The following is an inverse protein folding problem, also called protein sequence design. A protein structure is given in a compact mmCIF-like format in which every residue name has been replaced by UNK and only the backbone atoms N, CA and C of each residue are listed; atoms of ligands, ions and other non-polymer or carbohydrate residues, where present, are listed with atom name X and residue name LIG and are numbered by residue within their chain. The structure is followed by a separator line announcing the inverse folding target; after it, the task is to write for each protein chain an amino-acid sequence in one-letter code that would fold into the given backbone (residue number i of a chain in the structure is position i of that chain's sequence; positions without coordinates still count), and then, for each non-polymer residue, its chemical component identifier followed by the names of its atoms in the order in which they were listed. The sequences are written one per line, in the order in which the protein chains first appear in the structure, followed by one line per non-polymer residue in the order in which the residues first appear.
data_IF_236590391429
#
_entry.id   IF_236590391429
#
_cell.length_a   1.000
_cell.length_b   1.000
_cell.length_c   1.000
_cell.angle_alpha   90.00
_cell.angle_beta   90.00
_cell.angle_gamma   90.00
#
_symmetry.space_group_name_H-M   'P 1'
#
loop_
_entity.id
_entity.type
_entity.pdbx_description
1 polymer ?
#
# COMPACT_ATOMS: atom_id res chain seq x y z
N UNK A 1 -8.99 -48.12 5.34
CA UNK A 1 -7.96 -47.28 5.88
C UNK A 1 -8.84 -45.62 5.77
N UNK A 2 -9.40 -45.66 6.59
CA UNK A 2 -11.04 -44.17 6.30
C UNK A 2 -10.87 -43.11 7.12
N UNK A 3 -10.46 -41.86 6.24
CA UNK A 3 -9.42 -40.93 6.48
C UNK A 3 -10.57 -40.18 6.88
N UNK A 4 -11.59 -40.59 6.53
CA UNK A 4 -13.52 -39.60 6.42
C UNK A 4 -13.49 -39.33 7.61
N UNK A 5 -13.14 -40.35 9.26
CA UNK A 5 -13.68 -40.37 10.66
C UNK A 5 -12.93 -39.31 11.33
N UNK A 6 -11.89 -38.40 10.69
CA UNK A 6 -10.82 -37.88 11.40
C UNK A 6 -11.25 -36.08 11.38
N UNK A 7 -11.94 -35.94 10.36
CA UNK A 7 -12.56 -34.78 10.31
C UNK A 7 -14.14 -34.21 10.95
N UNK A 8 -14.72 -35.16 11.73
CA UNK A 8 -15.38 -35.36 12.54
C UNK A 8 -15.41 -34.38 14.16
N UNK A 9 -14.33 -34.14 14.72
CA UNK A 9 -14.04 -34.11 16.10
C UNK A 9 -13.82 -32.37 16.33
N UNK A 10 -12.76 -31.98 15.17
CA UNK A 10 -12.57 -30.84 15.40
C UNK A 10 -13.23 -29.57 15.36
N UNK A 11 -14.74 -29.79 14.77
CA UNK A 11 -15.76 -28.82 15.30
C UNK A 11 -16.75 -28.89 16.28
N UNK A 12 -16.00 -28.93 17.64
CA UNK A 12 -16.54 -28.27 18.67
C UNK A 12 -15.50 -27.94 19.91
N UNK A 13 -15.35 -26.66 19.80
CA UNK A 13 -15.25 -25.55 21.05
C UNK A 13 -14.05 -24.52 20.52
N UNK A 14 -15.15 -23.59 19.46
CA UNK A 14 -15.44 -22.26 19.84
C UNK A 14 -15.94 -21.46 20.22
N UNK A 15 -15.44 -21.16 21.70
CA UNK A 15 -16.04 -20.07 22.65
C UNK A 15 -16.90 -19.11 21.95
N UNK A 16 -17.99 -18.79 22.22
CA UNK A 16 -18.35 -18.01 21.85
C UNK A 16 -18.22 -16.50 22.01
N UNK A 17 -17.50 -15.86 21.22
CA UNK A 17 -17.14 -14.48 20.95
C UNK A 17 -18.04 -13.80 20.39
N UNK A 18 -18.61 -12.53 21.58
CA UNK A 18 -20.05 -11.55 21.23
C UNK A 18 -19.66 -10.72 20.32
N UNK A 19 -20.45 -10.13 19.72
CA UNK A 19 -20.58 -9.22 18.23
C UNK A 19 -19.46 -7.85 19.06
N UNK A 20 -17.96 -8.27 18.89
CA UNK A 20 -17.20 -6.87 18.99
C UNK A 20 -15.96 -6.48 18.47
N UNK A 21 -15.91 -6.12 17.08
CA UNK A 21 -15.14 -5.25 16.45
C UNK A 21 -14.44 -5.69 15.04
N UNK A 22 -15.65 -6.20 14.42
CA UNK A 22 -14.87 -6.19 12.87
C UNK A 22 -14.80 -4.84 11.84
N UNK A 23 -15.17 -3.96 12.69
CA UNK A 23 -15.10 -2.72 11.82
C UNK A 23 -13.84 -2.00 12.03
N UNK A 24 -12.73 -2.23 11.07
CA UNK A 24 -11.98 -1.19 10.56
C UNK A 24 -10.35 -1.86 9.86
N UNK A 25 -10.56 -3.19 9.88
CA UNK A 25 -9.22 -4.01 8.97
C UNK A 25 -9.36 -3.90 7.69
N UNK A 26 -8.45 -2.50 7.50
CA UNK A 26 -7.41 -1.92 6.27
C UNK A 26 -6.68 -3.06 5.39
N UNK A 27 -6.80 -3.88 4.78
CA UNK A 27 -6.25 -4.88 4.39
C UNK A 27 -5.52 -4.14 3.43
N UNK A 28 -4.28 -3.97 3.04
CA UNK A 28 -3.70 -3.33 2.12
C UNK A 28 -2.46 -4.26 1.45
N UNK A 29 -3.17 -5.07 0.46
CA UNK A 29 -2.29 -5.85 -0.29
C UNK A 29 -1.78 -6.93 -0.46
N UNK A 30 -2.13 -7.76 -1.78
CA UNK A 30 -0.95 -8.67 -2.20
C UNK A 30 -1.22 -10.02 -2.69
N UNK A 31 -1.21 -10.25 -3.66
CA UNK A 31 -1.38 -11.65 -4.21
C UNK A 31 -0.49 -12.87 -3.27
N UNK A 32 -1.05 -13.81 -3.43
CA UNK A 32 -0.44 -14.83 -2.95
C UNK A 32 0.99 -15.30 -2.42
N UNK A 33 1.60 -14.90 -1.38
CA UNK A 33 3.02 -15.94 -1.39
C UNK A 33 4.20 -14.67 -0.18
N UNK A 34 4.12 -13.67 0.01
CA UNK A 34 4.75 -12.93 0.78
C UNK A 34 4.61 -12.68 2.33
N UNK A 35 5.17 -12.63 3.11
CA UNK A 35 4.68 -12.86 4.25
C UNK A 35 5.42 -11.35 5.02
N UNK A 36 5.40 -10.78 4.33
CA UNK A 36 5.79 -9.11 4.93
C UNK A 36 4.14 -8.41 5.27
N UNK A 37 4.54 -8.03 6.84
CA UNK A 37 4.73 -8.05 7.95
C UNK A 37 3.04 -7.13 7.76
N UNK A 38 1.55 -7.60 8.36
CA UNK A 38 0.57 -7.39 8.46
C UNK A 38 1.02 -5.80 10.04
N UNK A 39 1.03 -5.00 9.14
CA UNK A 39 0.67 -4.24 10.05
C UNK A 39 -0.63 -3.77 10.93
N UNK A 40 -0.87 -4.01 11.88
CA UNK A 40 -2.27 -4.67 12.19
C UNK A 40 -2.16 -2.82 12.97
N UNK A 41 -2.71 -2.17 12.45
CA UNK A 41 -3.25 -0.61 12.44
C UNK A 41 -4.71 -0.76 13.01
N UNK A 42 -4.33 -0.31 14.20
CA UNK A 42 -5.99 -0.19 15.10
C UNK A 42 -6.31 1.17 15.12
N UNK A 43 -7.10 1.51 14.07
CA UNK A 43 -7.80 2.86 13.42
C UNK A 43 -9.02 2.98 14.40
N UNK A 44 -8.94 4.48 14.74
CA UNK A 44 -9.50 5.15 15.77
C UNK A 44 -10.56 6.28 15.41
N UNK A 45 -11.49 6.93 16.05
CA UNK A 45 -11.60 8.30 15.67
C UNK A 45 -10.40 9.05 16.09
N UNK A 46 -9.86 8.96 17.55
CA UNK A 46 -8.90 10.11 17.68
C UNK A 46 -7.51 9.67 16.52
N UNK A 47 -6.97 8.79 16.23
CA UNK A 47 -5.97 8.42 15.40
C UNK A 47 -6.25 8.51 13.86
N UNK A 48 -7.29 8.56 13.45
CA UNK A 48 -7.73 8.51 12.07
C UNK A 48 -7.26 9.59 11.03
N UNK A 49 -7.02 10.81 11.60
CA UNK A 49 -6.59 11.98 10.70
C UNK A 49 -5.22 12.03 10.59
N UNK A 50 -4.50 11.19 11.65
CA UNK A 50 -2.92 11.18 11.51
C UNK A 50 -2.65 9.94 11.10
N UNK A 51 -3.64 8.45 10.56
CA UNK A 51 -3.33 7.55 9.63
C UNK A 51 -3.21 7.95 8.96
N UNK A 52 -4.11 8.67 8.00
CA UNK A 52 -4.58 9.19 6.88
C UNK A 52 -3.39 10.43 5.94
N UNK A 53 -2.90 11.26 7.55
CA UNK A 53 -1.73 11.84 6.85
C UNK A 53 -0.32 11.43 6.76
N UNK A 54 0.11 10.01 7.36
CA UNK A 54 0.65 9.35 6.99
C UNK A 54 1.02 8.67 5.82
N UNK A 55 -0.36 7.95 5.73
CA UNK A 55 -0.87 7.45 4.29
C UNK A 55 -0.41 8.43 3.04
N UNK A 56 -0.48 9.36 2.98
CA UNK A 56 -0.91 10.76 1.84
C UNK A 56 0.67 11.06 2.29
N UNK A 57 1.50 11.23 2.85
CA UNK A 57 2.56 11.51 2.85
C UNK A 57 3.71 10.48 2.64
N UNK A 58 3.65 9.91 2.54
CA UNK A 58 3.98 8.42 2.25
C UNK A 58 3.90 8.32 0.50
N UNK A 59 2.49 8.13 0.30
CA UNK A 59 2.26 8.31 -1.26
C UNK A 59 2.94 9.36 -1.93
N UNK A 60 3.26 10.28 -1.47
CA UNK A 60 3.89 11.96 -1.79
C UNK A 60 5.09 11.25 -2.03
N UNK A 61 5.78 10.77 -0.98
CA UNK A 61 7.69 10.62 -0.83
C UNK A 61 7.76 9.55 -2.47
N UNK A 62 6.99 8.34 -2.51
CA UNK A 62 6.97 7.33 -3.16
C UNK A 62 6.32 7.73 -4.41
N UNK A 63 5.68 8.52 -4.67
CA UNK A 63 5.33 8.83 -6.11
C UNK A 63 6.09 9.55 -6.98
N UNK A 64 7.20 10.83 -5.62
CA UNK A 64 8.24 12.07 -5.88
C UNK A 64 9.47 10.88 -6.69
N UNK A 65 9.70 9.95 -5.81
CA UNK A 65 10.90 9.07 -6.23
C UNK A 65 10.49 8.23 -7.46
N UNK A 66 9.07 7.87 -7.53
CA UNK A 66 8.92 7.31 -8.79
C UNK A 66 8.96 7.70 -10.22
N UNK A 67 8.83 9.33 -9.79
CA UNK A 67 8.65 10.18 -11.21
C UNK A 67 10.25 10.65 -11.64
N UNK A 68 11.15 10.43 -10.42
CA UNK A 68 12.56 10.51 -10.65
C UNK A 68 13.49 9.26 -11.64
N UNK A 69 12.66 8.69 -10.83
CA UNK A 69 13.37 6.89 -11.51
C UNK A 69 12.82 6.24 -12.68
N UNK A 70 11.83 7.24 -13.03
CA UNK A 70 11.19 6.60 -14.27
C UNK A 70 12.21 6.64 -15.90
N UNK A 71 12.99 8.04 -15.60
CA UNK A 71 13.76 7.79 -16.64
C UNK A 71 15.18 7.13 -16.79
N UNK A 72 15.13 6.87 -15.17
CA UNK A 72 16.84 6.08 -15.13
C UNK A 72 16.95 4.12 -15.14
N UNK A 73 15.50 3.94 -15.63
CA UNK A 73 14.99 2.18 -15.54
C UNK A 73 14.93 1.78 -16.78
N UNK A 74 15.19 2.92 -17.79
CA UNK A 74 15.65 2.27 -19.12
C UNK A 74 16.96 1.70 -19.62
N UNK A 75 16.73 0.39 -20.18
CA UNK A 75 18.44 -0.19 -20.18
C UNK A 75 19.25 -0.25 -21.40
N UNK A 76 19.74 0.47 -22.09
CA UNK A 76 20.25 0.17 -23.35
C UNK A 76 21.15 -0.80 -23.21
N UNK A 77 20.63 -1.25 -24.65
CA UNK A 77 22.02 -2.80 -25.14
C UNK A 77 23.43 -2.17 -24.92
N UNK A 78 24.36 -2.93 -24.18
CA UNK A 78 25.21 -3.02 -23.72
C UNK A 78 26.58 -3.39 -25.31
N UNK A 79 25.90 -3.41 -25.90
CA UNK A 79 26.53 -3.83 -27.27
C UNK A 79 25.79 -3.71 -28.33
N UNK A 80 26.09 -4.37 -29.59
CA UNK A 80 25.28 -4.23 -30.96
C UNK A 80 24.91 -5.53 -31.36
N UNK A 81 25.77 -6.74 -30.23
CA UNK A 81 25.22 -7.91 -30.64
C UNK A 81 23.39 -8.66 -30.26
N UNK A 82 23.18 -9.38 -30.91
CA UNK A 82 21.90 -9.97 -30.50
C UNK A 82 21.40 -9.99 -29.21
N UNK A 83 22.34 -10.84 -28.64
CA UNK A 83 22.20 -11.11 -27.11
C UNK A 83 22.10 -9.72 -26.06
N UNK A 84 22.80 -8.93 -26.35
CA UNK A 84 22.44 -7.43 -25.66
C UNK A 84 21.30 -6.63 -26.13
N UNK A 85 20.92 -6.61 -27.49
CA UNK A 85 19.69 -6.09 -27.96
C UNK A 85 18.72 -6.29 -26.93
N UNK A 86 18.36 -7.85 -27.03
CA UNK A 86 17.61 -8.73 -26.40
C UNK A 86 17.54 -8.69 -24.65
N UNK A 87 18.33 -8.48 -24.20
CA UNK A 87 18.77 -8.38 -23.12
C UNK A 87 18.57 -7.09 -22.49
N UNK A 88 18.67 -5.56 -23.22
CA UNK A 88 18.35 -4.52 -22.89
C UNK A 88 16.56 -4.32 -22.72
N UNK A 89 16.10 -4.68 -24.02
CA UNK A 89 14.53 -5.01 -24.51
C UNK A 89 13.54 -5.31 -22.99
N UNK A 90 14.13 -6.79 -22.79
CA UNK A 90 13.99 -7.71 -21.53
C UNK A 90 13.68 -7.17 -20.39
N UNK A 91 14.99 -6.22 -20.37
CA UNK A 91 15.77 -5.73 -18.66
C UNK A 91 14.67 -4.03 -18.64
N UNK A 92 14.41 -3.77 -19.52
CA UNK A 92 13.55 -2.14 -19.25
C UNK A 92 11.98 -2.71 -19.69
N UNK A 93 11.85 -4.03 -20.08
CA UNK A 93 10.30 -4.50 -20.19
C UNK A 93 10.07 -4.93 -18.66
N UNK A 94 10.85 -5.58 -17.73
CA UNK A 94 10.47 -5.79 -16.45
C UNK A 94 10.68 -5.07 -15.53
N UNK A 95 11.36 -3.85 -15.75
CA UNK A 95 11.59 -2.30 -15.35
C UNK A 95 10.41 -1.34 -15.00
N UNK A 96 10.12 -1.30 -16.42
CA UNK A 96 9.33 -0.17 -16.56
C UNK A 96 8.27 -0.46 -17.33
N UNK A 97 8.24 -0.86 -18.32
CA UNK A 97 7.28 -0.97 -19.87
C UNK A 97 6.03 -2.36 -19.61
N UNK A 98 6.73 -3.58 -19.35
CA UNK A 98 5.46 -4.37 -18.78
C UNK A 98 4.18 -3.89 -17.78
N UNK A 99 3.10 -4.36 -18.33
CA UNK A 99 2.09 -4.58 -16.87
C UNK A 99 2.31 -5.10 -15.55
N UNK A 100 3.32 -5.44 -15.73
CA UNK A 100 3.63 -6.23 -14.19
C UNK A 100 4.92 -6.04 -13.70
N UNK A 101 5.62 -4.89 -14.79
CA UNK A 101 6.90 -4.38 -14.13
C UNK A 101 6.95 -3.87 -12.81
N UNK A 102 7.93 -4.07 -12.42
CA UNK A 102 8.27 -3.32 -10.97
C UNK A 102 7.94 -1.65 -10.80
N UNK A 103 7.80 -0.75 -11.93
CA UNK A 103 7.31 0.50 -11.83
C UNK A 103 6.23 0.61 -12.27
N UNK A 104 5.81 -0.38 -12.66
CA UNK A 104 3.53 0.04 -12.60
C UNK A 104 3.19 -0.90 -11.11
N UNK A 105 3.95 -1.93 -10.65
CA UNK A 105 3.80 -2.43 -9.53
C UNK A 105 3.52 -1.69 -8.28
N UNK A 106 4.75 -0.72 -8.24
CA UNK A 106 5.31 0.48 -7.31
C UNK A 106 4.32 1.35 -7.85
N UNK A 107 3.82 1.85 -8.44
CA UNK A 107 2.60 2.85 -9.15
C UNK A 107 1.37 2.16 -8.82
N UNK A 108 1.27 1.41 -8.38
CA UNK A 108 -0.24 0.51 -8.15
C UNK A 108 -0.33 0.75 -6.52
N UNK A 109 1.03 0.33 -5.72
CA UNK A 109 1.13 0.39 -4.57
C UNK A 109 1.13 2.11 -3.84
N UNK A 110 1.54 2.79 -4.58
CA UNK A 110 1.13 4.43 -4.42
C UNK A 110 -0.31 4.79 -4.94
N UNK A 111 -1.15 4.39 -5.31
CA UNK A 111 -2.32 4.14 -5.73
C UNK A 111 -3.14 3.64 -4.92
N UNK A 112 -2.79 2.78 -3.92
CA UNK A 112 -3.31 2.17 -2.88
C UNK A 112 -3.55 2.64 -1.77
N UNK A 113 -2.15 3.59 -1.50
CA UNK A 113 -1.78 4.35 -0.64
C UNK A 113 -2.91 5.88 -0.40
N UNK A 114 -3.20 6.24 -1.54
CA UNK A 114 -4.06 7.37 -1.84
C UNK A 114 -5.52 6.65 -1.64
N UNK A 115 -5.95 5.12 -2.12
CA UNK A 115 -7.09 4.75 -2.20
C UNK A 115 -7.83 4.71 -0.28
N UNK A 116 -6.49 4.29 0.58
CA UNK A 116 -6.67 3.96 1.88
C UNK A 116 -7.03 5.15 2.48
N UNK A 117 -6.03 6.34 2.26
CA UNK A 117 -6.31 7.63 2.78
C UNK A 117 -8.03 8.34 2.35
N UNK A 118 -8.56 7.49 1.34
CA UNK A 118 -9.63 8.08 1.10
C UNK A 118 -10.72 7.71 1.62
N UNK A 119 -10.26 6.33 1.87
CA UNK A 119 -11.27 5.34 2.74
C UNK A 119 -11.10 5.93 4.29
N UNK A 120 -10.59 6.53 4.56
CA UNK A 120 -10.02 7.06 6.39
C UNK A 120 -10.66 8.18 6.46
N UNK A 121 -11.01 9.11 5.22
CA UNK A 121 -11.37 10.49 4.95
C UNK A 121 -12.90 9.97 5.09
N UNK A 122 -13.49 9.52 4.68
CA UNK A 122 -14.66 8.49 4.34
C UNK A 122 -15.28 7.94 5.54
N UNK A 123 -14.34 7.44 7.00
CA UNK A 123 -14.43 6.94 7.74
C UNK A 123 -14.22 8.00 9.10
N UNK A 124 -13.47 9.04 8.50
CA UNK A 124 -13.54 10.10 9.41
C UNK A 124 -15.01 11.19 10.04
N UNK A 125 -15.80 11.41 8.37
CA UNK A 125 -17.01 12.04 8.35
C UNK A 125 -18.09 11.20 9.09
N UNK A 126 -18.06 9.84 8.90
CA UNK A 126 -19.09 9.00 10.36
C UNK A 126 -18.38 9.23 11.47
N UNK A 127 -17.44 9.15 11.98
CA UNK A 127 -17.18 9.65 13.35
C UNK A 127 -17.19 11.31 13.77
N UNK A 128 -17.97 12.25 12.73
CA UNK A 128 -18.16 13.76 12.89
C UNK A 128 -16.67 14.90 12.79
N UNK A 129 -15.94 13.98 12.13
CA UNK A 129 -14.60 14.67 11.87
C UNK A 129 -15.48 15.87 10.46
N UNK A 130 -14.52 17.36 10.38
CA UNK A 130 -15.08 18.18 9.45
C UNK A 130 -14.11 18.54 8.56
N UNK A 131 -15.06 18.50 7.05
CA UNK A 131 -14.20 18.72 6.02
C UNK A 131 -12.81 19.38 6.14
N UNK A 132 -12.69 20.65 7.07
CA UNK A 132 -11.61 21.65 7.31
C UNK A 132 -10.64 20.23 7.93
N UNK A 133 -10.68 19.46 8.99
CA UNK A 133 -10.01 19.09 9.27
C UNK A 133 -9.59 17.98 8.96
N UNK A 134 -10.44 16.92 8.00
CA UNK A 134 -9.46 15.93 6.96
C UNK A 134 -8.80 16.90 6.36
N UNK A 135 -9.04 18.45 5.43
CA UNK A 135 -8.25 18.85 4.56
C UNK A 135 -6.99 19.34 5.35
N UNK A 136 -7.22 19.87 6.69
CA UNK A 136 -5.91 19.85 6.72
C UNK A 136 -4.87 18.99 7.53
N UNK A 137 -5.14 17.78 7.83
CA UNK A 137 -4.31 16.46 8.14
C UNK A 137 -3.63 16.20 7.05
N UNK A 138 -3.65 16.93 6.01
CA UNK A 138 -2.08 16.50 4.61
C UNK A 138 -1.65 17.77 5.36
N UNK A 139 -1.70 19.02 5.03
CA UNK A 139 -1.18 20.02 5.03
C UNK A 139 -0.27 20.28 6.12
N UNK A 140 -0.38 19.81 7.06
CA UNK A 140 0.54 19.94 8.59
C UNK A 140 1.55 18.78 8.50
N UNK A 141 1.27 17.56 7.83
CA UNK A 141 2.74 16.89 7.51
C UNK A 141 3.66 17.40 6.84
N UNK A 142 2.52 18.06 5.73
CA UNK A 142 4.09 18.61 4.62
C UNK A 142 4.85 19.74 4.93
N UNK A 143 4.27 20.63 6.30
CA UNK A 143 4.95 21.70 6.74
C UNK A 143 5.81 21.46 7.44
N UNK A 144 5.89 20.01 8.04
CA UNK A 144 6.31 19.71 9.45
C UNK A 144 8.09 19.16 8.35
N UNK A 145 7.57 18.52 7.09
CA UNK A 145 8.62 17.76 6.51
C UNK A 145 9.71 18.87 5.76
N UNK A 146 8.93 20.27 5.44
CA UNK A 146 9.55 21.53 4.31
C UNK A 146 10.73 22.23 5.21
N UNK A 147 10.16 22.12 7.11
CA UNK A 147 10.82 22.92 7.82
C UNK A 147 11.84 22.77 8.71
N UNK A 148 13.11 22.92 7.78
CA UNK A 148 14.37 22.82 7.92
C UNK A 148 15.28 23.88 6.97
N UNK A 149 15.82 24.91 7.43
CA UNK A 149 16.84 25.45 6.77
C UNK A 149 16.71 26.98 7.73
N UNK A 150 17.72 26.98 8.38
CA UNK A 150 17.21 28.25 9.35
C UNK A 150 19.56 28.69 9.69
#
# INVERSE_FOLDING_TARGET
MDWLADLGDHIRETPRRGPEQDNNRIVVGGDAGSEQGTVDLAVDPDNILQVRAALLAEAERLSGVLAELRYGLRFEPMGSDPASIAFGQLATGRLLTNPDSYFHRCTQYVENLYVGAEALAETARRYGHTEDAIAASFVSLTVTAGGSNA
#
